data_IF_119243387763
#
_entry.id   IF_119243387763
#
_cell.length_a   1.000
_cell.length_b   1.000
_cell.length_c   1.000
_cell.angle_alpha   90.00
_cell.angle_beta   90.00
_cell.angle_gamma   90.00
#
_symmetry.space_group_name_H-M   'P 1'
#
loop_
_entity.id
_entity.type
_entity.pdbx_description
1 polymer ?
#
# COMPACT_ATOMS: atom_id res chain seq x y z
N UNK A 1 -28.73 -33.30 31.37
CA UNK A 1 -27.67 -33.36 30.35
C UNK A 1 -27.63 -32.48 29.29
N UNK A 2 -28.07 -31.12 29.41
CA UNK A 2 -28.18 -30.50 28.60
C UNK A 2 -27.95 -29.01 29.07
N UNK A 3 -26.84 -28.52 29.40
CA UNK A 3 -26.23 -27.41 29.72
C UNK A 3 -24.97 -27.14 29.98
N UNK A 4 -24.56 -26.67 29.03
CA UNK A 4 -22.92 -26.26 28.46
C UNK A 4 -22.49 -26.25 27.18
N UNK A 5 -22.94 -25.66 26.59
CA UNK A 5 -22.19 -24.97 24.77
C UNK A 5 -22.59 -23.67 24.70
N UNK A 6 -22.76 -22.61 25.29
CA UNK A 6 -22.08 -21.54 25.08
C UNK A 6 -20.98 -20.41 25.83
N UNK A 7 -20.22 -21.41 25.14
CA UNK A 7 -18.27 -20.75 25.08
C UNK A 7 -18.60 -19.29 24.61
N UNK A 8 -18.82 -18.33 25.36
CA UNK A 8 -18.09 -16.80 24.55
C UNK A 8 -17.59 -16.93 23.70
N UNK A 9 -17.93 -16.13 22.68
CA UNK A 9 -17.30 -15.20 21.88
C UNK A 9 -16.34 -14.49 22.84
N UNK A 10 -14.53 -14.69 22.57
CA UNK A 10 -13.74 -13.93 22.99
C UNK A 10 -13.65 -12.75 22.71
N UNK A 11 -14.15 -11.76 23.76
CA UNK A 11 -13.84 -10.40 23.43
C UNK A 11 -12.07 -10.15 23.07
N UNK A 12 -12.12 -9.74 22.20
CA UNK A 12 -10.62 -9.75 22.17
C UNK A 12 -10.45 -7.96 23.04
N UNK A 13 -9.85 -8.11 23.99
CA UNK A 13 -9.35 -7.10 25.04
C UNK A 13 -9.02 -6.11 23.73
N UNK A 14 -8.88 -5.16 23.28
CA UNK A 14 -8.08 -3.84 22.84
C UNK A 14 -7.01 -3.39 23.97
N UNK A 15 -6.16 -3.67 23.42
CA UNK A 15 -4.73 -3.58 24.32
C UNK A 15 -3.89 -2.07 23.85
N UNK A 16 -4.59 -1.59 22.97
CA UNK A 16 -3.83 -0.14 22.37
C UNK A 16 -5.14 0.70 22.38
N UNK A 17 -4.73 1.85 22.30
CA UNK A 17 -5.57 3.17 21.87
C UNK A 17 -5.74 3.10 20.48
N UNK A 18 -7.16 3.40 20.14
CA UNK A 18 -7.38 3.33 18.59
C UNK A 18 -6.48 4.15 17.96
N UNK A 19 -5.84 4.49 16.93
CA UNK A 19 -4.95 5.50 15.71
C UNK A 19 -5.96 5.58 14.49
N UNK A 20 -6.75 6.96 14.60
CA UNK A 20 -7.83 7.00 13.56
C UNK A 20 -6.96 6.77 11.84
N UNK A 21 -7.38 6.35 11.00
CA UNK A 21 -6.90 5.42 10.05
C UNK A 21 -5.54 4.98 9.43
N UNK A 22 -5.05 4.94 10.67
CA UNK A 22 -3.29 3.99 10.83
C UNK A 22 -4.59 2.13 11.56
N UNK A 23 -3.43 0.88 10.69
CA UNK A 23 -3.39 -0.10 11.13
C UNK A 23 -3.78 -0.50 12.42
N UNK A 24 -4.55 -1.88 12.58
CA UNK A 24 -4.96 -2.24 13.84
C UNK A 24 -3.25 -2.86 14.78
N UNK A 25 -3.06 -2.31 15.61
CA UNK A 25 -2.09 -2.28 16.66
C UNK A 25 -1.57 -3.38 17.10
N UNK A 26 -3.02 -4.15 17.30
CA UNK A 26 -2.72 -5.40 18.09
C UNK A 26 -2.26 -6.87 17.14
N UNK A 27 -2.05 -6.20 15.65
CA UNK A 27 -0.98 -7.37 14.93
C UNK A 27 0.50 -6.98 14.67
N UNK A 28 0.83 -6.27 15.24
CA UNK A 28 2.00 -6.26 15.58
C UNK A 28 2.64 -7.33 17.03
N UNK A 29 2.51 -8.19 16.46
CA UNK A 29 3.26 -9.65 17.21
C UNK A 29 3.45 -10.72 16.07
N UNK A 30 4.18 -11.83 16.88
CA UNK A 30 5.00 -12.46 16.17
C UNK A 30 4.14 -13.15 14.90
N UNK A 31 4.86 -13.59 13.54
CA UNK A 31 4.13 -13.79 12.29
C UNK A 31 3.08 -12.28 12.15
N UNK A 32 3.08 -11.08 12.20
CA UNK A 32 2.30 -10.06 12.50
C UNK A 32 3.15 -8.92 11.11
N UNK A 33 2.83 -7.99 11.51
CA UNK A 33 3.36 -6.55 10.65
C UNK A 33 5.00 -6.40 11.48
N UNK A 34 5.73 -6.06 10.37
CA UNK A 34 7.21 -5.40 11.16
C UNK A 34 7.07 -4.15 11.42
N UNK A 35 7.36 -4.05 12.85
CA UNK A 35 7.08 -2.39 13.41
C UNK A 35 8.27 -1.57 12.52
N UNK A 36 7.90 -0.41 12.07
CA UNK A 36 8.56 0.45 11.38
C UNK A 36 8.45 2.05 11.11
N UNK A 37 8.97 2.98 11.65
CA UNK A 37 8.41 4.88 11.85
C UNK A 37 8.97 5.67 10.76
N UNK A 38 8.47 6.07 10.53
CA UNK A 38 9.40 7.51 9.81
C UNK A 38 10.58 7.89 9.59
N UNK A 39 11.52 8.19 8.65
CA UNK A 39 12.78 8.01 9.01
C UNK A 39 13.46 6.94 8.81
N UNK A 40 13.06 5.78 9.37
CA UNK A 40 13.84 4.76 9.44
C UNK A 40 14.19 4.14 8.10
N UNK A 41 15.70 3.63 8.09
CA UNK A 41 15.88 3.08 6.50
C UNK A 41 16.28 1.41 6.57
N UNK A 42 15.30 1.01 5.82
CA UNK A 42 15.43 -0.57 5.11
C UNK A 42 16.82 -0.48 4.19
N UNK A 43 16.93 -1.70 4.38
CA UNK A 43 18.43 -1.91 4.14
C UNK A 43 19.48 -1.30 3.31
N UNK A 44 19.83 -0.50 4.41
CA UNK A 44 20.87 0.80 4.47
C UNK A 44 20.30 1.98 2.94
N UNK A 45 19.18 1.72 2.32
CA UNK A 45 18.52 2.18 1.21
C UNK A 45 17.16 3.09 0.77
N UNK A 46 16.26 2.50 1.38
CA UNK A 46 15.13 2.90 1.56
C UNK A 46 14.91 3.19 2.91
N UNK A 47 14.68 5.51 2.37
CA UNK A 47 14.71 5.77 3.96
C UNK A 47 12.88 6.08 3.67
N UNK A 48 12.30 5.75 4.79
CA UNK A 48 10.54 6.14 4.91
C UNK A 48 10.29 7.14 4.85
N UNK A 49 9.75 8.08 4.16
CA UNK A 49 8.92 9.55 4.39
C UNK A 49 7.83 9.44 4.32
N UNK A 50 6.96 8.91 3.79
CA UNK A 50 5.67 8.76 4.54
C UNK A 50 5.03 7.58 4.32
N UNK A 51 4.20 6.48 5.06
CA UNK A 51 3.43 5.68 5.08
C UNK A 51 1.53 5.76 3.82
N UNK A 52 1.84 4.86 2.91
CA UNK A 52 1.20 4.85 1.91
C UNK A 52 -0.29 4.24 2.21
N UNK A 53 -0.35 3.35 2.81
CA UNK A 53 -1.34 2.20 2.81
C UNK A 53 -1.15 1.03 4.05
N UNK A 54 -2.01 0.32 4.05
CA UNK A 54 -1.94 -1.01 4.48
C UNK A 54 -3.60 -2.05 4.43
N UNK A 55 -3.04 -2.94 4.60
CA UNK A 55 -3.91 -4.22 4.65
C UNK A 55 -3.93 -4.87 5.31
N UNK A 56 -4.55 -5.83 5.13
CA UNK A 56 -4.50 -7.46 6.04
C UNK A 56 -2.88 -8.30 5.64
N UNK A 57 -2.36 -7.65 5.02
CA UNK A 57 -0.87 -9.12 4.81
C UNK A 57 0.17 -8.10 4.62
N UNK A 58 0.45 -6.25 4.74
CA UNK A 58 1.29 -5.71 4.40
C UNK A 58 0.87 -4.43 5.02
N UNK A 59 1.50 -3.77 5.22
CA UNK A 59 2.08 -2.22 5.04
C UNK A 59 2.83 -1.82 3.89
N UNK A 60 2.37 -0.36 3.38
CA UNK A 60 3.24 0.14 2.17
C UNK A 60 3.18 1.64 2.63
N UNK A 61 4.32 1.99 2.50
CA UNK A 61 5.77 3.40 2.69
C UNK A 61 6.37 4.14 1.30
N UNK A 62 6.19 4.86 1.34
CA UNK A 62 6.93 6.24 0.76
C UNK A 62 8.24 5.85 1.00
N UNK A 63 8.78 5.58 0.09
CA UNK A 63 10.67 5.32 0.69
C UNK A 63 11.68 6.48 -0.60
N UNK A 64 12.50 7.43 -0.16
CA UNK A 64 13.10 8.21 -0.75
C UNK A 64 14.54 6.77 -0.79
N UNK A 65 14.22 6.36 -2.00
CA UNK A 65 15.83 5.48 -2.94
C UNK A 65 17.50 6.29 -2.70
N UNK A 66 17.71 5.95 -1.67
CA UNK A 66 18.87 6.48 -1.48
C UNK A 66 20.12 6.10 -2.96
N UNK A 67 20.45 5.52 -3.59
CA UNK A 67 20.95 4.44 -5.03
C UNK A 67 20.13 5.18 -6.12
N UNK A 68 18.85 5.38 -6.29
CA UNK A 68 18.60 6.34 -7.41
C UNK A 68 18.07 7.22 -7.17
N UNK A 69 17.93 8.04 -5.81
CA UNK A 69 17.45 9.13 -5.38
C UNK A 69 16.37 9.69 -5.75
N UNK A 70 15.46 8.51 -6.31
CA UNK A 70 13.72 8.37 -6.83
C UNK A 70 13.30 8.15 -5.51
N UNK A 71 11.56 8.58 -5.69
CA UNK A 71 10.71 8.06 -4.62
C UNK A 71 10.33 6.53 -5.17
N UNK A 72 9.56 5.65 -4.23
CA UNK A 72 9.61 4.08 -4.14
C UNK A 72 8.62 3.86 -3.56
N UNK A 73 7.77 3.07 -3.46
CA UNK A 73 6.74 2.42 -2.72
C UNK A 73 7.39 1.03 -1.86
N UNK A 74 7.67 0.72 -1.09
CA UNK A 74 8.42 -0.29 -0.29
C UNK A 74 7.03 -1.38 0.36
N UNK A 75 6.52 -2.13 -0.22
CA UNK A 75 5.40 -3.35 0.91
C UNK A 75 6.39 -4.03 1.30
N UNK A 76 5.64 -4.24 2.63
CA UNK A 76 6.67 -5.23 3.45
C UNK A 76 5.56 -6.38 4.38
N UNK A 77 5.30 -7.33 3.84
CA UNK A 77 4.81 -8.22 4.20
C UNK A 77 4.57 -8.32 5.77
N UNK A 78 3.37 -9.23 6.49
CA UNK A 78 3.28 -9.38 7.63
C UNK A 78 4.29 -10.78 8.04
N UNK A 79 4.73 -10.98 9.04
CA UNK A 79 5.67 -12.20 9.01
C UNK A 79 5.35 -13.86 8.56
N UNK A 80 4.06 -14.08 8.69
CA UNK A 80 3.44 -15.15 8.39
C UNK A 80 2.67 -14.90 6.45
N UNK A 81 3.06 -13.86 5.76
CA UNK A 81 3.11 -13.75 4.71
C UNK A 81 4.16 -14.60 3.74
N UNK A 82 3.61 -14.82 2.22
CA UNK A 82 4.60 -15.44 1.17
C UNK A 82 4.68 -14.25 0.18
N UNK A 83 5.46 -14.68 -0.78
CA UNK A 83 5.86 -13.69 -1.87
C UNK A 83 4.49 -13.90 -3.30
N UNK A 84 3.82 -14.57 -2.52
CA UNK A 84 2.90 -14.57 -4.24
C UNK A 84 2.46 -13.91 -5.15
N UNK A 85 2.28 -12.33 -4.45
CA UNK A 85 1.80 -11.03 -5.29
C UNK A 85 3.38 -10.92 -6.15
N UNK A 86 4.52 -10.76 -5.74
CA UNK A 86 5.29 -10.70 -5.86
C UNK A 86 5.70 -11.19 -7.24
N UNK A 87 5.52 -12.66 -7.09
CA UNK A 87 5.92 -13.90 -8.17
C UNK A 87 4.95 -13.83 -8.82
N UNK A 88 3.65 -13.80 -9.04
CA UNK A 88 2.43 -12.78 -10.31
C UNK A 88 2.88 -11.89 -10.61
N UNK A 89 3.30 -11.08 -10.15
CA UNK A 89 3.62 -9.89 -10.67
C UNK A 89 4.97 -9.49 -11.45
N UNK A 90 5.69 -10.40 -11.11
CA UNK A 90 7.33 -11.23 -11.38
C UNK A 90 6.92 -11.48 -13.18
N UNK A 91 6.05 -12.73 -12.74
CA UNK A 91 5.79 -13.33 -14.17
C UNK A 91 4.58 -12.45 -15.39
N UNK A 92 3.79 -11.48 -14.95
CA UNK A 92 3.07 -10.61 -15.51
C UNK A 92 4.09 -9.45 -16.35
N UNK A 93 5.25 -8.97 -15.60
CA UNK A 93 6.38 -8.44 -15.83
C UNK A 93 7.54 -8.92 -17.20
N UNK A 94 7.39 -10.42 -17.00
CA UNK A 94 8.55 -11.38 -17.71
C UNK A 94 8.48 -11.41 -19.38
N UNK A 95 9.17 -11.75 -20.08
CA UNK A 95 9.22 -11.68 -21.77
C UNK A 95 8.07 -12.60 -21.95
N UNK A 96 6.83 -12.60 -22.65
CA UNK A 96 6.25 -13.75 -23.23
C UNK A 96 5.72 -13.54 -24.45
N UNK A 97 5.09 -13.95 -25.22
CA UNK A 97 3.98 -13.67 -26.25
C UNK A 97 3.36 -12.84 -26.43
N UNK A 98 2.92 -12.24 -25.36
CA UNK A 98 2.01 -11.46 -25.38
C UNK A 98 2.67 -10.14 -24.75
N UNK A 99 4.17 -9.91 -25.00
CA UNK A 99 4.91 -8.30 -25.00
C UNK A 99 4.57 -7.10 -25.60
N UNK A 100 3.55 -7.54 -26.55
CA UNK A 100 2.90 -6.31 -27.02
C UNK A 100 1.93 -5.80 -26.87
N UNK A 101 1.10 -6.13 -25.50
CA UNK A 101 -0.31 -6.30 -25.41
C UNK A 101 -0.39 -4.86 -24.54
N UNK A 102 -1.07 -3.98 -24.79
CA UNK A 102 -1.17 -2.64 -23.97
C UNK A 102 -1.45 -2.50 -22.92
N UNK A 103 -1.82 -3.85 -21.93
CA UNK A 103 -2.48 -3.96 -21.11
C UNK A 103 -1.55 -4.18 -20.12
N UNK A 104 -0.27 -4.69 -20.67
CA UNK A 104 1.04 -4.72 -19.71
C UNK A 104 1.54 -3.51 -19.13
N UNK A 105 1.48 -2.46 -19.36
CA UNK A 105 2.08 -1.22 -19.37
C UNK A 105 1.21 -0.76 -18.13
N UNK A 106 -0.02 -1.21 -17.85
CA UNK A 106 -0.66 -1.41 -16.30
C UNK A 106 -0.16 -1.90 -15.12
N UNK A 107 0.52 -2.99 -15.37
CA UNK A 107 0.91 -3.77 -14.70
C UNK A 107 2.04 -2.83 -13.47
N UNK A 108 2.28 -2.89 -12.10
CA UNK A 108 3.65 -2.55 -11.36
C UNK A 108 4.47 -3.22 -11.88
N UNK A 109 5.58 -2.79 -11.79
CA UNK A 109 7.02 -3.58 -12.10
C UNK A 109 7.65 -3.68 -10.88
N UNK A 110 7.76 -4.73 -10.73
CA UNK A 110 9.40 -5.15 -9.43
C UNK A 110 10.39 -4.24 -9.41
N UNK A 111 11.17 -3.44 -8.71
CA UNK A 111 12.18 -2.97 -8.67
C UNK A 111 13.33 -3.76 -8.10
N UNK A 112 12.99 -3.95 -6.74
CA UNK A 112 13.67 -4.92 -5.47
C UNK A 112 12.56 -5.91 -4.88
N UNK A 113 13.60 -7.09 -4.43
CA UNK A 113 12.60 -7.88 -3.45
C UNK A 113 13.66 -8.80 -2.89
N UNK A 114 13.33 -9.10 -1.42
CA UNK A 114 13.71 -9.06 -0.45
C UNK A 114 13.44 -9.90 0.79
N UNK A 115 14.00 -10.45 1.73
CA UNK A 115 13.46 -10.61 3.01
C UNK A 115 14.37 -9.45 4.18
N UNK A 116 12.80 -8.94 5.42
CA UNK A 116 13.52 -8.11 5.62
C UNK A 116 13.00 -8.60 7.27
N UNK A 117 14.10 -9.07 8.24
CA UNK A 117 14.11 -9.90 9.38
C UNK A 117 14.02 -9.01 10.19
N UNK A 118 12.80 -9.43 11.30
CA UNK A 118 12.61 -8.54 12.39
C UNK A 118 12.33 -9.16 13.95
N UNK A 119 11.87 -8.46 14.81
CA UNK A 119 11.39 -9.24 15.86
C UNK A 119 9.99 -10.06 16.06
N UNK A 120 9.30 -9.59 15.02
CA UNK A 120 7.81 -10.21 14.39
C UNK A 120 8.24 -11.46 13.40
N UNK A 121 9.12 -11.75 13.19
CA UNK A 121 10.13 -12.67 11.93
C UNK A 121 10.44 -12.19 10.57
N UNK A 122 10.41 -13.37 9.62
CA UNK A 122 11.15 -12.65 8.30
C UNK A 122 9.87 -12.28 7.32
N UNK A 123 9.85 -11.16 6.84
CA UNK A 123 9.30 -10.36 5.94
C UNK A 123 9.35 -10.62 4.90
N UNK A 124 9.00 -10.71 3.83
CA UNK A 124 9.03 -10.61 2.36
C UNK A 124 8.24 -8.90 2.31
N UNK A 125 9.59 -8.55 1.43
CA UNK A 125 9.31 -7.26 0.96
C UNK A 125 9.59 -6.98 -0.71
N UNK A 126 8.76 -6.06 -1.46
CA UNK A 126 9.19 -5.37 -2.62
C UNK A 126 8.85 -4.29 -3.00
N UNK A 127 9.90 -3.89 -3.73
CA UNK A 127 9.54 -2.58 -4.12
C UNK A 127 9.10 -2.20 -5.41
N UNK A 128 8.53 -1.20 -5.56
CA UNK A 128 7.80 -0.86 -7.00
C UNK A 128 7.54 0.99 -6.98
N UNK A 129 7.44 1.38 -8.42
CA UNK A 129 6.91 2.82 -8.35
C UNK A 129 5.65 2.92 -7.60
N UNK A 130 5.39 4.55 -7.03
CA UNK A 130 4.55 4.77 -5.74
C UNK A 130 3.34 4.90 -7.29
N UNK A 131 1.87 4.70 -6.50
CA UNK A 131 0.80 5.15 -7.01
C UNK A 131 0.39 6.65 -5.99
N UNK A 132 -0.76 7.13 -6.93
CA UNK A 132 -1.10 8.55 -6.36
C UNK A 132 -2.03 8.21 -5.57
N UNK A 133 -3.14 7.19 -5.70
CA UNK A 133 -4.38 7.09 -4.82
C UNK A 133 -5.17 5.69 -6.01
N UNK A 134 -6.27 5.34 -4.90
CA UNK A 134 -6.96 4.22 -6.09
C UNK A 134 -8.02 5.25 -6.27
N UNK A 135 -8.99 4.26 -7.04
CA UNK A 135 -10.36 5.17 -7.69
C UNK A 135 -10.61 5.24 -6.56
N UNK A 136 -11.03 4.22 -5.12
CA UNK A 136 -12.15 4.77 -4.40
C UNK A 136 -11.44 5.89 -3.27
N UNK A 137 -10.44 5.81 -3.09
CA UNK A 137 -9.77 7.11 -2.78
C UNK A 137 -10.18 8.60 -2.21
N UNK A 138 -9.95 8.38 -4.29
CA UNK A 138 -10.07 9.96 -5.71
C UNK A 138 -11.94 10.10 -5.68
N UNK A 139 -12.39 8.87 -5.51
CA UNK A 139 -13.87 8.90 -4.84
C UNK A 139 -14.21 9.55 -3.26
N UNK A 140 -13.56 9.34 -2.81
CA UNK A 140 -14.07 10.26 -1.43
C UNK A 140 -13.08 11.45 -0.71
N UNK A 141 -12.33 11.52 -2.06
CA UNK A 141 -11.60 13.25 -2.52
C UNK A 141 -12.92 14.09 -2.90
N UNK A 142 -13.80 13.90 -2.88
CA UNK A 142 -14.87 14.40 -3.75
C UNK A 142 -16.02 14.23 -3.45
N UNK A 143 -17.00 15.48 -3.53
CA UNK A 143 -18.07 15.62 -2.78
C UNK A 143 -19.22 14.82 -3.37
N UNK A 144 -19.28 14.99 -5.11
CA UNK A 144 -20.23 14.06 -5.88
C UNK A 144 -19.52 12.46 -6.17
N UNK A 145 -18.84 12.12 -5.67
CA UNK A 145 -17.43 10.70 -6.03
C UNK A 145 -17.71 10.58 -6.95
N UNK A 146 -18.04 11.37 -8.04
CA UNK A 146 -17.82 11.03 -9.55
C UNK A 146 -16.66 11.31 -10.29
N UNK A 147 -16.44 10.78 -11.23
CA UNK A 147 -15.40 11.08 -12.52
C UNK A 147 -16.18 11.87 -13.63
N UNK A 148 -15.47 12.87 -14.20
CA UNK A 148 -16.09 12.97 -15.19
C UNK A 148 -16.28 12.03 -16.20
N UNK A 149 -17.31 12.23 -17.03
CA UNK A 149 -17.94 11.20 -17.82
C UNK A 149 -16.32 10.63 -18.93
N UNK A 150 -16.01 11.39 -19.34
CA UNK A 150 -14.89 11.05 -20.61
C UNK A 150 -13.77 10.63 -19.36
N UNK A 151 -13.39 10.67 -18.42
CA UNK A 151 -12.02 10.56 -17.59
C UNK A 151 -12.70 8.80 -17.24
N UNK A 152 -14.00 8.70 -16.92
CA UNK A 152 -14.31 7.92 -16.35
C UNK A 152 -14.09 6.15 -17.58
N UNK A 153 -14.53 6.74 -18.41
CA UNK A 153 -14.69 6.32 -19.98
C UNK A 153 -13.13 5.60 -20.55
N UNK A 154 -12.11 6.75 -19.85
CA UNK A 154 -10.80 6.70 -20.29
C UNK A 154 -10.14 5.31 -18.68
N UNK A 155 -10.28 5.48 -17.95
CA UNK A 155 -9.97 4.92 -16.96
C UNK A 155 -10.60 3.32 -17.25
N UNK A 156 -11.97 3.58 -17.48
CA UNK A 156 -12.66 1.53 -17.43
C UNK A 156 -11.83 1.03 -18.81
N UNK A 157 -11.75 1.84 -19.80
CA UNK A 157 -10.61 1.19 -21.38
C UNK A 157 -9.77 1.04 -20.88
N UNK A 158 -8.92 1.43 -19.64
CA UNK A 158 -7.26 1.08 -19.45
C UNK A 158 -7.60 -0.35 -18.53
N UNK A 159 -8.62 -0.59 -17.53
CA UNK A 159 -8.64 -1.75 -17.11
C UNK A 159 -9.31 -2.55 -17.39
N UNK A 160 -9.98 -2.70 -18.71
CA UNK A 160 -10.73 -3.81 -19.46
C UNK A 160 -9.10 -4.33 -20.18
N UNK A 161 -7.96 -3.58 -20.51
CA UNK A 161 -6.96 -3.62 -21.62
C UNK A 161 -6.08 -4.31 -20.11
N UNK A 162 -6.16 -3.95 -19.05
CA UNK A 162 -4.81 -4.58 -17.94
C UNK A 162 -5.73 -6.02 -17.74
N UNK A 163 -6.77 -6.46 -17.63
CA UNK A 163 -7.77 -7.17 -17.14
C UNK A 163 -7.74 -8.43 -18.37
N UNK A 164 -7.66 -7.96 -19.73
CA UNK A 164 -7.44 -8.95 -20.78
C UNK A 164 -6.17 -8.90 -20.86
N UNK A 165 -5.13 -8.56 -20.48
CA UNK A 165 -3.54 -8.79 -20.18
C UNK A 165 -3.25 -9.76 -19.06
N UNK A 166 -3.85 -9.59 -18.13
CA UNK A 166 -3.72 -10.98 -16.80
C UNK A 166 -4.19 -12.29 -17.57
N UNK A 167 -5.44 -11.93 -18.29
CA UNK A 167 -6.08 -13.11 -18.75
C UNK A 167 -5.46 -13.98 -19.77
N UNK A 168 -4.78 -12.93 -20.60
CA UNK A 168 -3.99 -13.73 -22.03
C UNK A 168 -2.71 -14.39 -20.82
N UNK A 169 -2.41 -14.10 -19.89
CA UNK A 169 -1.23 -14.48 -19.15
C UNK A 169 -1.89 -15.61 -18.33
N UNK A 170 -3.16 -16.04 -18.63
CA UNK A 170 -3.29 -17.28 -17.77
C UNK A 170 -3.66 -17.21 -15.84
N UNK A 171 -3.90 -15.53 -15.72
CA UNK A 171 -3.86 -15.28 -14.60
C UNK A 171 -5.17 -14.78 -14.18
N UNK A 172 -5.89 -15.13 -13.21
CA UNK A 172 -7.32 -14.24 -12.81
C UNK A 172 -6.70 -13.48 -11.62
N UNK A 173 -7.45 -12.19 -11.68
CA UNK A 173 -6.98 -11.02 -10.24
C UNK A 173 -7.11 -11.64 -9.01
N UNK A 174 -8.67 -12.32 -8.76
CA UNK A 174 -9.07 -12.66 -7.99
C UNK A 174 -9.35 -11.80 -6.48
N UNK A 175 -9.32 -10.24 -6.56
CA UNK A 175 -10.20 -8.96 -5.93
C UNK A 175 -9.86 -7.65 -6.76
N UNK A 176 -10.84 -7.98 -7.85
CA UNK A 176 -10.96 -7.02 -8.67
C UNK A 176 -11.65 -6.06 -7.78
N UNK A 177 -11.57 -4.60 -6.82
CA UNK A 177 -12.41 -3.31 -7.01
C UNK A 177 -11.53 -2.20 -7.13
N UNK A 178 -13.08 -0.83 -6.41
CA UNK A 178 -12.02 0.39 -7.01
C UNK A 178 -10.87 0.82 -5.66
N UNK A 179 -10.91 -0.54 -4.75
CA UNK A 179 -9.39 0.11 -3.88
C UNK A 179 -8.15 -0.68 -4.26
N UNK A 180 -8.53 -1.50 -4.83
CA UNK A 180 -6.97 -2.60 -5.77
C UNK A 180 -7.07 -1.74 -7.06
N UNK A 181 -7.90 -0.63 -7.45
CA UNK A 181 -7.82 0.02 -9.00
C UNK A 181 -6.80 1.43 -8.57
N UNK A 182 -5.75 1.56 -8.85
CA UNK A 182 -4.63 2.53 -8.72
C UNK A 182 -4.67 3.46 -9.57
N UNK A 183 -4.12 5.01 -9.35
CA UNK A 183 -3.97 5.78 -10.57
C UNK A 183 -2.45 6.09 -10.44
N UNK A 184 -1.86 6.03 -11.42
CA UNK A 184 -0.12 6.32 -11.49
C UNK A 184 0.21 7.90 -10.63
N UNK A 185 0.88 7.98 -9.72
CA UNK A 185 1.76 9.22 -9.76
C UNK A 185 2.23 9.99 -10.51
N UNK A 186 1.91 11.20 -11.01
CA UNK A 186 2.12 12.07 -11.49
C UNK A 186 3.87 12.48 -11.81
N UNK A 187 4.61 12.90 -13.36
CA UNK A 187 6.10 12.52 -13.17
C UNK A 187 6.64 13.85 -12.53
N UNK A 188 5.97 15.06 -12.39
CA UNK A 188 6.61 15.89 -11.21
C UNK A 188 6.79 15.84 -10.00
N UNK A 189 6.63 14.13 -9.17
CA UNK A 189 6.55 14.07 -8.09
C UNK A 189 8.19 13.71 -7.73
N UNK A 190 8.77 13.00 -8.91
CA UNK A 190 9.71 12.81 -9.17
C UNK A 190 11.02 13.82 -8.50
N UNK A 191 11.05 14.73 -9.42
CA UNK A 191 11.72 15.73 -8.85
C UNK A 191 11.94 16.52 -7.12
N UNK A 192 10.53 16.24 -6.71
CA UNK A 192 10.08 17.13 -4.98
C UNK A 192 11.78 16.41 -4.31
N UNK A 193 12.19 16.92 -3.12
CA UNK A 193 13.00 17.12 -2.22
C UNK A 193 11.84 16.50 -1.36
N UNK A 194 12.44 15.86 -0.01
CA UNK A 194 11.33 15.21 1.13
C UNK A 194 10.53 16.58 1.44
N UNK A 195 11.10 17.37 1.42
CA UNK A 195 10.70 18.75 2.39
C UNK A 195 9.83 19.66 1.74
N UNK A 196 10.19 19.31 0.37
CA UNK A 196 8.78 19.77 -0.87
C UNK A 196 7.70 19.05 -0.63
N UNK A 197 7.64 17.71 -0.50
CA UNK A 197 7.04 16.78 -0.59
C UNK A 197 5.77 16.76 0.95
N UNK A 198 6.60 17.04 1.95
CA UNK A 198 5.90 17.78 3.11
C UNK A 198 4.88 18.83 3.14
N UNK A 199 5.83 19.83 2.34
CA UNK A 199 4.95 21.22 1.78
C UNK A 199 4.05 21.25 1.06
N UNK A 200 4.26 20.14 0.43
CA UNK A 200 2.96 20.02 -1.11
C UNK A 200 1.46 18.94 -0.27
N UNK A 201 2.24 18.04 -0.06
CA UNK A 201 1.02 17.13 0.66
C UNK A 201 0.99 16.86 2.17
N UNK A 202 1.74 17.40 3.07
CA UNK A 202 1.55 17.70 4.54
C UNK A 202 2.28 16.78 4.97
N UNK A 203 3.16 17.12 6.37
CA UNK A 203 4.12 16.57 7.47
C UNK A 203 3.25 15.00 8.03
N UNK A 204 4.20 14.09 8.10
CA UNK A 204 3.33 13.24 8.82
C UNK A 204 2.89 13.01 10.07
N UNK A 205 1.57 12.80 10.01
CA UNK A 205 1.02 12.65 10.99
C UNK A 205 1.14 11.75 12.21
N UNK A 206 2.36 11.17 12.62
CA UNK A 206 2.67 10.24 13.70
C UNK A 206 2.03 10.54 14.66
N UNK A 207 1.21 9.83 15.51
CA UNK A 207 0.85 9.46 16.96
C UNK A 207 1.64 8.35 17.63
N UNK A 208 1.89 8.77 19.08
CA UNK A 208 2.07 8.11 19.79
C UNK A 208 1.64 6.96 19.83
N UNK A 209 2.01 5.22 20.47
CA UNK A 209 0.99 4.56 20.35
C UNK A 209 1.06 4.46 21.59
N UNK A 210 -0.14 4.19 22.73
CA UNK A 210 -0.25 3.50 23.58
C UNK A 210 -1.04 2.76 23.91
N UNK A 211 -0.75 2.13 25.35
CA UNK A 211 -1.42 0.67 25.97
C UNK A 211 -2.74 1.26 26.55
N UNK A 212 -3.70 1.12 26.41
CA UNK A 212 -4.80 1.47 27.85
C UNK A 212 -4.65 0.71 28.68
N UNK A 213 -4.20 -0.47 29.51
CA UNK A 213 -3.18 -0.69 30.85
C UNK A 213 -2.50 0.14 31.40
N UNK A 214 -1.94 1.25 30.60
CA UNK A 214 -0.68 2.12 30.78
C UNK A 214 0.90 1.50 30.79
N UNK A 215 1.22 -0.06 30.34
CA UNK A 215 2.11 -0.84 30.68
C UNK A 215 3.36 -0.37 29.55
N UNK A 216 4.23 -0.62 29.60
CA UNK A 216 5.32 -0.31 27.87
C UNK A 216 4.81 -1.07 27.23
N UNK A 217 5.26 -0.37 26.00
CA UNK A 217 5.10 -1.00 24.89
C UNK A 217 5.77 -2.10 24.68
N UNK A 218 5.50 -3.25 24.26
CA UNK A 218 7.05 -4.40 23.87
C UNK A 218 7.31 -3.95 22.77
N UNK A 219 8.74 -4.63 22.24
CA UNK A 219 9.70 -4.06 21.49
C UNK A 219 8.85 -4.69 20.00
N UNK A 220 7.97 -5.35 19.80
CA UNK A 220 7.13 -5.59 18.83
C UNK A 220 6.25 -5.03 17.77
N UNK A 221 5.91 -3.72 18.80
CA UNK A 221 4.88 -2.47 18.32
C UNK A 221 5.78 -1.52 18.01
N UNK A 222 5.41 -0.27 17.34
CA UNK A 222 6.55 1.37 17.17
C UNK A 222 5.75 1.63 17.80
N UNK A 223 6.92 2.48 18.28
CA UNK A 223 6.79 3.79 19.41
C UNK A 223 5.74 4.52 18.99
N UNK A 224 5.28 4.95 17.47
CA UNK A 224 4.71 5.74 16.64
C UNK A 224 3.42 4.82 15.80
N UNK A 225 2.63 5.36 15.39
CA UNK A 225 1.70 4.89 13.83
C UNK A 225 1.24 6.37 13.42
N UNK A 226 1.43 5.87 12.15
CA UNK A 226 1.32 7.16 11.18
C UNK A 226 0.26 6.82 10.54
N UNK A 227 -0.64 7.68 9.87
CA UNK A 227 -1.90 7.59 9.02
C UNK A 227 -0.97 7.57 8.14
N UNK A 228 -2.16 6.67 6.86
CA UNK A 228 -1.66 6.67 5.23
C UNK A 228 -1.56 8.66 4.54
N UNK A 229 -0.73 8.80 3.73
CA UNK A 229 -1.03 10.00 3.33
C UNK A 229 -2.10 10.42 2.02
N UNK A 230 -2.22 11.11 1.74
CA UNK A 230 -2.90 11.85 1.00
C UNK A 230 -2.23 12.25 0.11
N UNK A 231 -1.75 11.29 -1.26
CA UNK A 231 -1.26 11.92 -2.65
C UNK A 231 -2.29 12.50 -3.45
N UNK A 232 -3.45 11.60 -3.65
CA UNK A 232 -4.30 11.94 -4.55
C UNK A 232 -4.42 13.04 -5.00
N UNK A 233 -5.77 13.23 -5.79
CA UNK A 233 -6.63 14.47 -6.52
C UNK A 233 -8.04 14.27 -6.28
N UNK A 234 -9.17 14.34 -6.17
CA UNK A 234 -10.38 14.39 -6.27
C UNK A 234 -10.89 13.96 -7.36
N UNK A 235 -11.50 12.87 -7.54
CA UNK A 235 -12.34 12.43 -8.66
C UNK A 235 -12.99 13.22 -9.74
N UNK A 236 -13.34 14.40 -9.47
CA UNK A 236 -13.99 15.64 -10.31
C UNK A 236 -12.89 16.39 -11.29
N UNK A 237 -11.42 16.43 -10.76
CA UNK A 237 -10.48 16.70 -10.99
C UNK A 237 -9.45 16.45 -12.29
N UNK A 238 -9.67 15.25 -11.98
CA UNK A 238 -8.65 14.18 -13.04
C UNK A 238 -9.24 14.63 -14.51
N UNK A 239 -8.02 14.51 -15.54
CA UNK A 239 -8.29 14.66 -16.93
C UNK A 239 -8.26 13.71 -17.22
N UNK A 240 -8.51 13.11 -17.92
CA UNK A 240 -8.48 11.55 -19.21
C UNK A 240 -6.99 11.63 -19.44
N UNK A 241 -6.10 11.98 -19.43
CA UNK A 241 -4.55 11.79 -19.61
C UNK A 241 -4.21 11.66 -18.33
N UNK A 242 -4.16 12.28 -17.37
CA UNK A 242 -3.59 12.15 -16.07
C UNK A 242 -4.63 10.78 -15.42
N UNK A 243 -5.34 10.46 -15.75
CA UNK A 243 -6.40 9.46 -15.11
C UNK A 243 -5.40 7.81 -15.74
N UNK A 244 -4.31 7.52 -15.30
CA UNK A 244 -3.40 6.19 -15.82
C UNK A 244 -3.44 5.34 -14.81
N UNK A 245 -4.29 4.17 -15.40
CA UNK A 245 -4.49 2.93 -14.45
C UNK A 245 -2.97 2.25 -14.05
N UNK A 246 -2.87 1.65 -13.18
CA UNK A 246 -2.01 0.63 -12.44
C UNK A 246 -2.60 -0.21 -11.72
N UNK A 247 -3.01 -1.44 -11.74
CA UNK A 247 -3.86 -2.55 -11.36
C UNK A 247 -2.26 -3.85 -11.09
#
# INVERSE_FOLDING_TARGET
MIDSLMQSSDDQVCKYAPIEEAESLERYRPGGYHPLVIGDTVKDRYRIVHKLGHGTYSTTWLCRDGQSNSYVALKVGTGDSNFQEADVLGHLNSSGPSLHHPGRAMMPTIQDRFILDGINGSHPCYVTVPAMCSISSAKDGSNNRLFKANTARSIIAQLVLAVAYIHDMGIVHGDLHMGNVLLRLQSDFTGLSIEQVYQKYGTPNSQAVTRLDDKPLPPNVPPTATPPIWLGKASDEFLPSEARVLL
#
